data_IF_163907933836
#
_entry.id   IF_163907933836
#
_cell.length_a   1.000
_cell.length_b   1.000
_cell.length_c   1.000
_cell.angle_alpha   90.00
_cell.angle_beta   90.00
_cell.angle_gamma   90.00
#
_symmetry.space_group_name_H-M   'P 1'
#
loop_
_entity.id
_entity.type
_entity.pdbx_description
1 polymer ?
#
# COMPACT_ATOMS: atom_id res chain seq x y z
N UNK A 1 -57.13 34.05 22.46
CA UNK A 1 -56.07 33.55 21.58
C UNK A 1 -54.70 33.76 21.89
N UNK A 2 -53.95 32.77 22.99
CA UNK A 2 -52.74 33.30 23.48
C UNK A 2 -52.05 32.70 22.54
N UNK A 3 -51.13 33.42 21.93
CA UNK A 3 -50.19 33.03 21.12
C UNK A 3 -49.12 32.36 21.84
N UNK A 4 -48.80 30.98 21.32
CA UNK A 4 -47.73 30.40 22.02
C UNK A 4 -46.42 31.16 21.65
N UNK A 5 -45.51 31.65 22.89
CA UNK A 5 -44.30 32.15 22.06
C UNK A 5 -43.45 31.22 22.34
N UNK A 6 -42.66 30.65 20.90
CA UNK A 6 -42.16 29.41 20.83
C UNK A 6 -40.88 30.08 21.45
N UNK A 7 -40.31 29.41 22.75
CA UNK A 7 -39.10 30.11 23.40
C UNK A 7 -37.93 29.58 22.89
N UNK A 8 -37.24 30.25 21.88
CA UNK A 8 -36.18 29.76 21.53
C UNK A 8 -35.08 29.73 21.97
N UNK A 9 -34.84 28.48 22.37
CA UNK A 9 -33.64 28.03 23.24
C UNK A 9 -32.44 28.32 22.66
N UNK A 10 -31.55 29.36 23.21
CA UNK A 10 -30.16 29.74 23.16
C UNK A 10 -29.57 29.16 23.72
N UNK A 11 -28.54 28.66 23.11
CA UNK A 11 -27.12 27.92 23.88
C UNK A 11 -25.78 28.27 23.75
N UNK A 12 -25.14 28.59 24.44
CA UNK A 12 -23.16 29.43 23.97
C UNK A 12 -22.40 28.19 23.26
N UNK A 13 -21.96 28.30 22.50
CA UNK A 13 -21.20 26.91 21.79
C UNK A 13 -19.89 27.26 22.04
N UNK A 14 -19.20 26.38 23.11
CA UNK A 14 -18.11 26.10 23.57
C UNK A 14 -16.73 25.43 22.36
N UNK A 15 -15.80 26.62 22.11
CA UNK A 15 -15.03 26.13 20.96
C UNK A 15 -14.06 24.80 21.36
N UNK A 16 -13.74 24.17 22.43
CA UNK A 16 -13.05 23.21 23.03
C UNK A 16 -14.48 21.86 22.25
N UNK A 17 -15.36 22.05 22.56
CA UNK A 17 -16.00 21.03 21.58
C UNK A 17 -16.43 20.78 20.37
N UNK A 18 -15.85 22.35 19.91
CA UNK A 18 -16.06 21.58 18.77
C UNK A 18 -15.09 21.18 17.94
N UNK A 19 -13.60 21.32 19.25
CA UNK A 19 -12.44 21.21 17.99
C UNK A 19 -12.70 19.56 18.64
N UNK A 20 -13.00 19.42 19.68
CA UNK A 20 -13.26 17.32 19.73
C UNK A 20 -13.83 17.13 18.87
N UNK A 21 -14.95 17.31 18.88
CA UNK A 21 -15.70 16.87 18.05
C UNK A 21 -15.47 16.96 16.34
N UNK A 22 -14.54 17.52 15.96
CA UNK A 22 -13.96 17.97 14.82
C UNK A 22 -12.75 16.59 14.43
N UNK A 23 -11.63 16.43 16.09
CA UNK A 23 -11.10 15.24 15.60
C UNK A 23 -11.87 14.03 15.73
N UNK A 24 -12.83 13.70 16.72
CA UNK A 24 -13.54 12.62 16.82
C UNK A 24 -13.88 12.53 15.17
N UNK A 25 -14.67 13.46 13.96
CA UNK A 25 -14.78 13.24 13.05
C UNK A 25 -14.57 14.59 12.58
N UNK A 26 -13.77 14.65 10.89
CA UNK A 26 -14.11 15.47 10.06
C UNK A 26 -15.28 16.69 10.18
N UNK A 27 -15.63 17.44 10.42
CA UNK A 27 -16.71 17.78 9.55
C UNK A 27 -18.08 18.29 11.16
N UNK A 28 -17.62 16.74 12.11
CA UNK A 28 -18.99 17.11 13.35
C UNK A 28 -18.76 18.21 14.10
N UNK A 29 -17.26 19.26 14.33
CA UNK A 29 -17.43 20.71 14.66
C UNK A 29 -17.99 21.83 14.20
N UNK A 30 -18.39 21.53 12.60
CA UNK A 30 -19.36 22.24 12.15
C UNK A 30 -20.77 22.10 11.85
N UNK A 31 -21.57 20.99 12.55
CA UNK A 31 -22.26 20.66 12.49
C UNK A 31 -22.89 21.19 13.73
N UNK A 32 -21.65 21.23 14.92
CA UNK A 32 -21.70 21.50 15.85
C UNK A 32 -22.21 23.29 16.21
N UNK A 33 -21.53 23.94 15.63
CA UNK A 33 -21.76 25.57 15.05
C UNK A 33 -22.58 25.63 14.05
N UNK A 34 -23.38 24.75 13.45
CA UNK A 34 -25.00 25.28 12.78
C UNK A 34 -24.24 25.55 11.31
N UNK A 35 -23.10 25.03 10.68
CA UNK A 35 -22.80 25.05 9.38
C UNK A 35 -22.21 23.61 8.80
N UNK A 36 -23.50 22.83 8.81
CA UNK A 36 -23.14 21.65 8.16
C UNK A 36 -22.59 21.36 7.03
N UNK A 37 -23.08 22.50 6.00
CA UNK A 37 -22.52 22.84 4.54
C UNK A 37 -21.01 22.83 4.75
N UNK A 38 -20.20 23.48 5.65
CA UNK A 38 -18.72 23.74 5.91
C UNK A 38 -18.30 22.29 6.28
N UNK A 39 -18.83 21.38 7.19
CA UNK A 39 -18.16 20.55 7.51
C UNK A 39 -18.35 19.17 6.62
N UNK A 40 -19.13 19.51 5.54
CA UNK A 40 -19.23 18.33 4.50
C UNK A 40 -17.96 18.92 3.37
N UNK A 41 -18.03 20.15 3.18
CA UNK A 41 -17.35 20.60 2.38
C UNK A 41 -15.47 20.41 2.88
N UNK A 42 -15.29 20.68 4.29
CA UNK A 42 -13.88 20.07 4.57
C UNK A 42 -13.74 18.81 5.01
N UNK A 43 -14.45 18.21 5.22
CA UNK A 43 -14.64 16.30 5.18
C UNK A 43 -14.13 15.98 3.27
N UNK A 44 -14.97 16.68 2.36
CA UNK A 44 -14.28 15.99 1.36
C UNK A 44 -13.20 17.05 0.54
N UNK A 45 -13.37 18.10 0.91
CA UNK A 45 -11.63 18.72 0.45
C UNK A 45 -10.70 17.68 1.05
N UNK A 46 -11.10 17.07 2.39
CA UNK A 46 -9.73 16.46 3.25
C UNK A 46 -9.98 14.86 2.49
N UNK A 47 -10.94 14.48 2.10
CA UNK A 47 -10.54 13.34 1.27
C UNK A 47 -10.19 13.21 0.32
N UNK A 48 -10.28 14.24 -0.59
CA UNK A 48 -9.70 14.89 -2.26
C UNK A 48 -8.23 15.33 -2.35
N UNK A 49 -7.95 15.46 -1.16
CA UNK A 49 -6.60 15.99 -0.60
C UNK A 49 -5.44 14.78 -0.55
N UNK A 50 -6.18 14.03 0.13
CA UNK A 50 -5.89 12.70 0.85
C UNK A 50 -5.48 11.33 -0.58
N UNK A 51 -6.49 11.90 -1.36
CA UNK A 51 -6.65 10.49 -2.64
C UNK A 51 -5.41 11.36 -3.84
N UNK A 52 -5.79 12.91 -4.16
CA UNK A 52 -4.17 13.22 -4.83
C UNK A 52 -3.26 13.08 -4.30
N UNK A 53 -2.82 12.98 -2.62
CA UNK A 53 -2.14 12.56 -2.40
C UNK A 53 -1.05 11.59 -2.62
N UNK A 54 -1.85 10.28 -2.24
CA UNK A 54 -1.74 9.21 -2.71
C UNK A 54 -1.22 9.11 -4.63
N UNK A 55 -1.80 9.59 -4.81
CA UNK A 55 -1.48 9.56 -6.29
C UNK A 55 -0.59 9.87 -7.10
N UNK A 56 -0.70 11.04 -6.66
CA UNK A 56 0.77 12.02 -6.91
C UNK A 56 2.04 11.35 -6.11
N UNK A 57 2.45 10.57 -4.88
CA UNK A 57 3.50 9.83 -4.62
C UNK A 57 3.77 8.75 -5.03
N UNK A 58 2.77 8.42 -6.02
CA UNK A 58 2.92 6.87 -6.94
C UNK A 58 3.90 7.70 -7.81
N UNK A 59 3.96 8.29 -8.49
CA UNK A 59 4.68 9.75 -9.76
C UNK A 59 5.92 10.43 -9.41
N UNK A 60 5.57 10.73 -7.80
CA UNK A 60 6.75 11.47 -7.78
C UNK A 60 7.88 10.90 -6.73
N UNK A 61 8.54 10.87 -7.46
CA UNK A 61 10.15 9.96 -6.83
C UNK A 61 10.83 10.58 -5.75
N UNK A 62 10.91 11.65 -5.69
CA UNK A 62 10.95 12.57 -4.53
C UNK A 62 11.06 11.73 -2.77
N UNK A 63 11.65 11.34 -2.37
CA UNK A 63 11.32 11.44 -0.90
C UNK A 63 11.08 12.72 0.10
N UNK A 64 11.47 13.66 0.09
CA UNK A 64 11.40 14.77 0.13
C UNK A 64 9.61 15.61 -0.33
N UNK A 65 9.58 15.22 -1.24
CA UNK A 65 8.01 15.65 -1.66
C UNK A 65 7.25 14.98 -0.87
N UNK A 66 6.85 13.81 -0.78
CA UNK A 66 6.24 12.72 -0.24
C UNK A 66 6.31 12.83 1.59
N UNK A 67 7.18 13.55 2.42
CA UNK A 67 6.95 14.01 3.70
C UNK A 67 6.83 15.36 3.78
N UNK A 68 7.19 16.06 3.00
CA UNK A 68 6.70 17.43 2.79
C UNK A 68 4.77 17.68 2.46
N UNK A 69 4.36 17.19 1.63
CA UNK A 69 3.02 16.84 1.20
C UNK A 69 2.40 16.41 2.56
N UNK A 70 2.88 15.21 2.90
CA UNK A 70 1.88 14.61 4.17
C UNK A 70 1.81 15.49 4.95
N UNK A 71 2.78 16.62 5.74
CA UNK A 71 2.79 17.47 6.61
C UNK A 71 1.37 18.60 6.40
N UNK A 72 1.47 18.71 4.79
CA UNK A 72 0.61 19.80 4.19
C UNK A 72 -0.17 19.13 4.46
N UNK A 73 -1.04 17.53 3.96
CA UNK A 73 -2.08 17.86 4.17
C UNK A 73 -2.50 17.29 5.79
N UNK A 74 -2.05 17.52 6.92
CA UNK A 74 -2.05 17.90 8.29
C UNK A 74 -2.19 19.29 8.83
N UNK A 75 -1.67 20.15 7.76
CA UNK A 75 -1.93 21.65 8.10
C UNK A 75 -3.11 21.70 7.59
N UNK A 76 -3.57 21.30 6.42
CA UNK A 76 -5.32 21.35 5.77
C UNK A 76 -5.75 20.39 6.94
N UNK A 77 -5.91 19.58 7.44
CA UNK A 77 -6.62 19.02 9.05
C UNK A 77 -6.81 19.61 10.30
N UNK A 78 -5.49 20.48 9.99
CA UNK A 78 -5.64 21.17 11.14
C UNK A 78 -6.58 22.92 10.91
N UNK A 79 -6.49 23.24 10.01
CA UNK A 79 -6.92 24.27 9.38
C UNK A 79 -8.78 24.04 9.51
N UNK A 80 -9.40 23.25 8.79
CA UNK A 80 -10.46 22.45 9.24
C UNK A 80 -10.76 22.53 10.58
N UNK A 81 -10.22 21.98 11.59
CA UNK A 81 -10.64 22.04 13.25
C UNK A 81 -10.35 23.42 13.53
N UNK A 82 -9.42 24.24 13.06
CA UNK A 82 -9.40 25.43 13.41
C UNK A 82 -10.36 26.93 13.23
N UNK A 83 -11.15 26.60 11.95
CA UNK A 83 -12.35 26.96 11.59
C UNK A 83 -13.16 26.56 12.16
N UNK A 84 -13.66 25.06 12.51
CA UNK A 84 -14.71 24.77 13.56
C UNK A 84 -14.87 25.52 15.05
N UNK A 85 -13.41 25.54 15.61
CA UNK A 85 -12.90 26.49 16.46
C UNK A 85 -13.26 28.00 16.59
N UNK A 86 -12.85 29.10 15.54
CA UNK A 86 -13.17 30.22 15.34
C UNK A 86 -14.42 30.47 15.15
N UNK A 87 -15.57 29.67 14.77
CA UNK A 87 -16.57 29.86 14.61
C UNK A 87 -17.44 29.61 15.52
N UNK A 88 -17.14 28.70 16.44
CA UNK A 88 -17.83 28.83 18.01
C UNK A 88 -17.17 29.74 18.57
N UNK A 89 -16.44 30.66 18.55
CA UNK A 89 -15.88 31.76 19.33
C UNK A 89 -17.05 32.60 18.70
N UNK A 90 -16.95 32.82 17.14
CA UNK A 90 -17.66 34.20 17.06
C UNK A 90 -18.92 34.05 17.28
N UNK A 91 -19.83 32.76 16.62
CA UNK A 91 -21.24 32.71 16.55
C UNK A 91 -21.99 32.18 18.32
N UNK A 92 -20.61 32.28 19.05
CA UNK A 92 -21.35 31.70 20.13
C UNK A 92 -22.08 32.30 21.31
N UNK A 93 -22.44 33.70 21.51
CA UNK A 93 -23.39 34.49 22.36
C UNK A 93 -24.64 34.17 21.99
N UNK A 94 -25.53 34.31 20.41
CA UNK A 94 -26.64 34.16 20.21
C UNK A 94 -26.79 32.71 19.36
N UNK A 95 -26.41 32.08 19.84
CA UNK A 95 -26.23 30.76 19.05
C UNK A 95 -27.79 30.25 19.38
N UNK A 96 -29.05 29.95 18.17
CA UNK A 96 -30.02 29.06 17.84
C UNK A 96 -30.35 27.81 18.00
N UNK A 97 -30.31 26.78 18.86
CA UNK A 97 -30.67 25.63 18.51
C UNK A 97 -31.07 25.23 17.19
N UNK A 98 -30.71 24.42 16.84
CA UNK A 98 -31.28 23.39 15.51
C UNK A 98 -31.87 22.49 15.24
N UNK A 99 -32.76 21.95 14.75
CA UNK A 99 -33.54 20.47 14.81
C UNK A 99 -32.17 19.01 15.10
N UNK A 100 -31.43 19.44 14.59
CA UNK A 100 -30.25 18.41 14.30
C UNK A 100 -28.82 19.43 15.55
N UNK A 101 -29.06 19.66 16.28
CA UNK A 101 -28.40 20.08 17.61
C UNK A 101 -28.08 19.19 18.91
N UNK A 102 -29.03 17.72 18.79
CA UNK A 102 -29.21 17.04 19.70
C UNK A 102 -28.15 15.98 19.70
N UNK A 103 -28.02 15.65 21.24
CA UNK A 103 -26.55 14.54 21.34
C UNK A 103 -26.78 13.28 20.47
N UNK A 104 -27.82 12.77 20.52
CA UNK A 104 -28.10 11.28 19.50
C UNK A 104 -27.61 11.70 18.80
N UNK A 105 -27.95 12.96 17.69
CA UNK A 105 -27.19 13.77 16.12
C UNK A 105 -26.09 12.99 16.01
N UNK A 106 -24.95 13.82 16.89
CA UNK A 106 -23.39 13.58 16.34
C UNK A 106 -23.42 12.18 17.08
N UNK A 107 -24.01 11.74 17.57
CA UNK A 107 -23.54 10.06 17.29
C UNK A 107 -23.94 9.16 16.64
N UNK A 108 -24.80 9.37 15.57
CA UNK A 108 -25.68 8.73 14.35
C UNK A 108 -24.75 9.66 13.20
N UNK A 109 -24.54 10.29 13.33
CA UNK A 109 -23.51 11.35 12.36
C UNK A 109 -21.71 10.47 12.52
N UNK A 110 -21.34 10.55 13.98
CA UNK A 110 -20.20 9.72 14.26
C UNK A 110 -20.44 8.37 13.68
N UNK A 111 -21.14 7.33 14.26
CA UNK A 111 -21.43 6.17 13.98
C UNK A 111 -21.65 6.08 11.76
N UNK A 112 -22.07 6.71 11.41
CA UNK A 112 -22.39 6.59 9.97
C UNK A 112 -20.66 7.15 9.13
N UNK A 113 -20.37 7.92 9.83
CA UNK A 113 -18.54 8.55 9.57
C UNK A 113 -17.74 7.04 9.72
N UNK A 114 -17.92 6.63 11.01
CA UNK A 114 -17.04 5.74 11.44
C UNK A 114 -17.23 4.43 10.46
N UNK A 115 -18.52 4.00 10.45
CA UNK A 115 -18.33 2.46 10.04
C UNK A 115 -19.53 2.44 8.85
N UNK A 116 -19.75 3.47 8.10
CA UNK A 116 -20.40 3.81 6.23
C UNK A 116 -18.93 4.42 5.25
N UNK A 117 -19.16 5.57 5.87
CA UNK A 117 -18.41 6.20 5.03
C UNK A 117 -16.88 6.46 5.14
N UNK A 118 -16.11 5.86 5.94
CA UNK A 118 -15.05 5.66 6.43
C UNK A 118 -14.19 4.53 5.36
N UNK A 119 -14.83 2.72 5.99
CA UNK A 119 -14.60 1.79 5.47
C UNK A 119 -14.96 2.16 3.80
N UNK A 120 -16.38 2.67 3.28
CA UNK A 120 -16.30 2.90 1.80
C UNK A 120 -15.57 3.72 1.30
N UNK A 121 -14.71 4.64 1.75
CA UNK A 121 -13.63 5.56 1.10
C UNK A 121 -12.76 4.67 1.27
N UNK A 122 -12.31 4.06 2.37
CA UNK A 122 -10.33 3.22 2.02
C UNK A 122 -10.90 1.76 1.65
N UNK A 123 -12.17 1.19 1.21
CA UNK A 123 -12.63 0.21 0.08
C UNK A 123 -12.05 0.95 -2.03
N UNK A 124 -12.72 2.00 -1.59
CA UNK A 124 -12.36 2.61 -2.72
C UNK A 124 -11.28 3.39 -2.74
N UNK A 125 -10.59 3.71 -2.46
CA UNK A 125 -9.16 3.95 -2.14
C UNK A 125 -8.08 2.88 -2.59
N UNK A 126 -7.89 1.91 -1.61
CA UNK A 126 -7.56 0.46 -1.60
C UNK A 126 -7.76 -0.06 -3.01
N UNK A 127 -9.16 -0.42 -3.51
CA UNK A 127 -8.74 -0.97 -5.03
C UNK A 127 -8.69 0.13 -6.04
N UNK A 128 -8.64 1.31 -6.49
CA UNK A 128 -8.39 2.03 -7.45
C UNK A 128 -7.18 2.75 -7.11
N UNK A 129 -6.81 2.94 -6.11
CA UNK A 129 -4.95 4.15 -6.33
C UNK A 129 -4.24 3.08 -5.17
N UNK A 130 -4.72 1.97 -4.34
CA UNK A 130 -3.16 1.48 -3.95
C UNK A 130 -3.52 0.86 -2.29
N UNK A 131 -2.87 0.32 -2.18
CA UNK A 131 -3.15 -0.48 -0.51
C UNK A 131 -1.71 -1.18 -0.05
N UNK A 132 -1.44 -0.55 1.67
CA UNK A 132 -0.39 -0.52 2.37
C UNK A 132 -0.44 -2.17 2.28
N UNK A 133 1.02 -2.76 2.44
CA UNK A 133 0.78 -3.89 2.39
C UNK A 133 2.65 -4.04 3.80
N UNK A 134 2.52 -4.65 4.86
CA UNK A 134 3.90 -5.13 5.54
C UNK A 134 4.30 -6.44 4.74
N UNK A 135 5.52 -6.33 4.81
CA UNK A 135 6.52 -7.41 4.36
C UNK A 135 7.56 -8.01 5.58
N UNK A 136 6.88 -9.08 5.68
CA UNK A 136 7.41 -9.98 7.40
C UNK A 136 8.55 -10.42 6.89
N UNK A 137 9.13 -10.97 5.65
CA UNK A 137 10.68 -11.62 5.31
C UNK A 137 11.59 -11.17 4.68
N UNK A 138 12.77 -11.38 4.54
CA UNK A 138 14.17 -11.02 3.83
C UNK A 138 14.21 -11.57 2.54
N UNK A 139 13.31 -12.39 2.29
CA UNK A 139 13.42 -12.91 0.24
C UNK A 139 13.83 -12.02 -0.14
N UNK A 140 13.65 -10.42 -0.29
CA UNK A 140 14.00 -9.62 -0.78
C UNK A 140 15.01 -8.55 -0.83
N UNK A 141 16.14 -9.17 0.58
CA UNK A 141 16.95 -8.25 0.73
C UNK A 141 18.14 -8.34 -0.65
N UNK A 142 18.50 -7.04 -0.54
CA UNK A 142 18.74 -5.89 0.22
C UNK A 142 17.79 -4.76 -0.29
N UNK A 143 17.23 -5.22 -1.15
CA UNK A 143 15.58 -4.01 -1.73
C UNK A 143 14.57 -3.62 -0.53
N UNK A 144 14.40 -5.00 -0.57
CA UNK A 144 13.22 -5.10 0.47
C UNK A 144 13.60 -5.98 1.66
N UNK A 145 13.18 -5.32 3.28
CA UNK A 145 13.34 -6.17 4.20
C UNK A 145 12.38 -6.39 5.00
N UNK A 146 12.71 -7.50 5.80
CA UNK A 146 11.54 -7.48 6.76
C UNK A 146 11.12 -6.44 7.80
N UNK A 147 9.91 -6.18 8.10
CA UNK A 147 9.78 -4.80 8.55
C UNK A 147 9.44 -3.80 7.58
N UNK A 148 9.97 -3.81 6.26
CA UNK A 148 8.96 -2.54 5.31
C UNK A 148 7.70 -2.90 5.47
N UNK A 149 6.87 -1.29 5.30
CA UNK A 149 5.67 -1.53 4.96
C UNK A 149 5.77 -0.46 3.61
N UNK A 150 4.61 -1.17 2.79
CA UNK A 150 4.94 -0.73 1.37
C UNK A 150 3.81 -0.30 0.77
N UNK A 151 3.96 0.72 0.06
CA UNK A 151 2.73 0.82 -0.81
C UNK A 151 2.68 0.31 -2.23
N UNK A 152 1.78 -0.30 -2.65
CA UNK A 152 1.46 -1.44 -3.58
C UNK A 152 0.32 -0.85 -4.23
N UNK A 153 0.48 -0.08 -5.31
CA UNK A 153 -0.23 -0.14 -6.55
C UNK A 153 -1.34 -1.19 -7.18
N UNK A 154 -2.60 -1.38 -7.04
CA UNK A 154 -3.32 -2.29 -7.34
C UNK A 154 -3.38 -2.71 -9.08
N UNK A 155 -2.57 -2.35 -10.05
CA UNK A 155 -2.55 -2.68 -11.53
C UNK A 155 -1.13 -3.16 -12.29
N UNK A 156 -1.16 -4.66 -12.38
CA UNK A 156 -0.50 -4.14 -13.91
C UNK A 156 -1.63 -4.04 -15.03
N UNK A 157 -1.79 -3.26 -14.97
CA UNK A 157 -2.40 -3.42 -16.57
C UNK A 157 -2.05 -3.77 -17.96
N UNK A 158 -0.52 -4.09 -17.86
CA UNK A 158 -0.25 -4.36 -19.06
C UNK A 158 0.74 -5.44 -18.06
N UNK A 159 1.08 -6.77 -19.28
CA UNK A 159 2.25 -7.90 -19.02
C UNK A 159 3.30 -7.58 -18.12
N UNK A 160 3.99 -7.94 -16.91
CA UNK A 160 5.28 -7.14 -15.96
C UNK A 160 6.46 -7.75 -17.31
N UNK A 161 6.93 -6.71 -17.03
CA UNK A 161 8.75 -6.67 -17.62
C UNK A 161 9.44 -7.19 -16.85
N UNK A 162 10.63 -8.04 -17.71
CA UNK A 162 11.98 -8.40 -16.82
C UNK A 162 12.61 -7.15 -15.96
N UNK A 163 12.83 -7.31 -14.14
CA UNK A 163 13.17 -6.52 -13.27
C UNK A 163 12.45 -6.22 -12.69
N UNK A 164 11.29 -6.21 -13.43
CA UNK A 164 10.05 -5.37 -12.51
C UNK A 164 9.35 -6.56 -10.88
N UNK A 165 9.58 -5.52 -10.16
CA UNK A 165 8.72 -6.27 -8.58
C UNK A 165 7.49 -6.15 -8.65
N UNK A 166 6.80 -7.03 -8.31
CA UNK A 166 5.27 -7.47 -8.66
C UNK A 166 4.98 -8.55 -7.31
N UNK A 167 3.57 -8.13 -6.99
CA UNK A 167 2.60 -8.63 -5.79
C UNK A 167 2.35 -9.72 -6.50
N UNK A 168 2.36 -10.58 -6.14
CA UNK A 168 1.33 -11.78 -6.94
C UNK A 168 0.78 -12.38 -5.90
N UNK A 169 -0.08 -13.42 -6.41
CA UNK A 169 -1.24 -13.86 -4.97
C UNK A 169 -0.74 -16.02 -5.38
N UNK A 170 -0.59 -16.47 -4.42
CA UNK A 170 -0.84 -17.73 -4.68
C UNK A 170 -2.17 -18.49 -4.42
N UNK A 171 -2.19 -19.82 -4.88
CA UNK A 171 -3.52 -20.43 -4.33
C UNK A 171 -3.95 -20.63 -3.38
N UNK A 172 -3.53 -20.04 -1.81
CA UNK A 172 -3.95 -20.56 -0.71
C UNK A 172 -4.10 -19.03 -0.18
N UNK A 173 -4.04 -17.97 -1.40
CA UNK A 173 -4.41 -16.44 -1.20
C UNK A 173 -3.15 -15.74 -0.49
N UNK A 174 -2.33 -16.29 -0.09
CA UNK A 174 -0.81 -15.24 0.51
C UNK A 174 -0.43 -14.57 -0.71
N UNK A 175 0.12 -13.53 -0.58
CA UNK A 175 0.27 -11.94 -1.08
C UNK A 175 2.10 -12.50 -1.26
N UNK A 176 2.94 -12.71 -2.27
CA UNK A 176 3.87 -12.78 -2.23
C UNK A 176 4.89 -11.02 -3.16
N UNK A 177 6.24 -10.84 -2.14
CA UNK A 177 6.53 -9.37 -3.44
C UNK A 177 7.86 -10.49 -4.21
N UNK A 178 8.07 -10.40 -4.82
CA UNK A 178 9.30 -10.97 -6.12
C UNK A 178 9.56 -10.17 -7.36
N UNK A 179 10.55 -10.47 -7.58
CA UNK A 179 11.11 -9.73 -9.00
C UNK A 179 10.58 -10.82 -10.58
N UNK A 180 10.80 -10.27 -11.33
CA UNK A 180 10.58 -11.11 -12.45
C UNK A 180 11.47 -11.02 -13.48
N UNK A 181 11.99 -12.38 -13.17
CA UNK A 181 13.40 -12.48 -13.92
C UNK A 181 13.18 -12.66 -15.53
N UNK A 182 11.79 -13.43 -15.68
CA UNK A 182 11.63 -14.05 -17.29
C UNK A 182 9.96 -14.06 -17.73
N UNK A 183 9.86 -13.49 -18.91
CA UNK A 183 8.33 -13.04 -19.58
C UNK A 183 8.33 -14.39 -20.49
N UNK A 184 7.24 -14.23 -20.90
CA UNK A 184 6.63 -14.64 -21.81
C UNK A 184 7.46 -15.04 -23.05
N UNK A 185 8.05 -16.58 -23.42
CA UNK A 185 8.79 -16.44 -24.67
C UNK A 185 9.99 -16.79 -24.49
N UNK A 186 10.58 -16.27 -23.25
CA UNK A 186 12.07 -15.99 -22.96
C UNK A 186 12.41 -17.56 -22.63
N UNK A 187 13.29 -17.60 -22.62
CA UNK A 187 14.41 -19.11 -22.59
C UNK A 187 15.25 -18.75 -20.92
N UNK A 188 14.93 -19.02 -19.65
CA UNK A 188 15.55 -18.81 -18.51
C UNK A 188 16.75 -19.64 -17.86
N UNK A 189 17.79 -19.84 -17.31
CA UNK A 189 18.75 -20.74 -17.00
C UNK A 189 19.26 -19.95 -15.77
N UNK A 190 20.14 -20.72 -14.84
CA UNK A 190 20.78 -20.22 -13.85
C UNK A 190 22.02 -21.31 -13.92
N UNK A 191 23.17 -20.47 -14.11
CA UNK A 191 24.20 -21.39 -13.93
C UNK A 191 25.37 -20.65 -13.30
N UNK A 192 25.85 -21.38 -12.10
CA UNK A 192 26.50 -20.97 -11.21
C UNK A 192 26.24 -19.26 -10.63
N UNK A 193 24.89 -19.34 -10.09
CA UNK A 193 24.35 -17.72 -9.44
C UNK A 193 24.35 -17.06 -10.69
N UNK A 194 24.67 -16.90 -11.74
CA UNK A 194 24.43 -16.21 -12.54
C UNK A 194 23.23 -16.66 -13.41
N UNK A 195 21.75 -15.70 -13.69
CA UNK A 195 20.76 -15.19 -14.59
C UNK A 195 21.25 -15.30 -15.77
N UNK A 196 20.66 -16.12 -16.60
CA UNK A 196 20.62 -15.95 -18.57
C UNK A 196 19.57 -16.13 -18.68
N UNK A 197 18.99 -14.68 -19.57
CA UNK A 197 17.97 -14.88 -20.26
C UNK A 197 18.10 -14.63 -21.58
N UNK A 198 17.50 -15.63 -22.39
CA UNK A 198 17.84 -15.79 -23.90
C UNK A 198 19.16 -16.34 -24.24
N UNK A 199 20.12 -17.00 -23.10
CA UNK A 199 21.29 -17.62 -23.76
C UNK A 199 22.37 -16.19 -23.07
N UNK A 200 21.86 -14.45 -22.76
CA UNK A 200 22.72 -13.77 -22.37
C UNK A 200 22.76 -13.71 -21.33
N UNK A 201 23.98 -13.49 -20.25
CA UNK A 201 23.79 -13.12 -18.70
C UNK A 201 23.06 -11.76 -18.38
N UNK A 202 22.26 -11.60 -17.61
CA UNK A 202 21.33 -10.41 -17.48
C UNK A 202 22.40 -10.23 -16.05
N UNK A 203 22.70 -9.07 -16.32
CA UNK A 203 23.33 -7.81 -15.02
C UNK A 203 21.90 -7.64 -13.70
N UNK A 204 22.40 -8.03 -12.45
CA UNK A 204 21.88 -8.11 -11.81
C UNK A 204 22.21 -7.19 -10.80
N UNK A 205 21.79 -5.68 -10.29
CA UNK A 205 22.81 -5.19 -9.25
C UNK A 205 21.80 -5.41 -8.01
N UNK A 206 20.80 -5.45 -7.84
CA UNK A 206 19.83 -5.68 -6.55
C UNK A 206 19.77 -7.41 -5.94
N UNK A 207 20.64 -8.03 -6.83
CA UNK A 207 21.17 -9.57 -6.13
C UNK A 207 22.00 -9.65 -5.19
N UNK A 208 21.13 -10.15 -4.18
CA UNK A 208 22.37 -10.71 -3.05
C UNK A 208 22.78 -12.24 -2.60
N UNK A 209 23.56 -12.87 -2.79
CA UNK A 209 24.10 -14.33 -2.19
C UNK A 209 24.33 -14.07 -0.98
N UNK A 210 24.17 -14.34 0.08
CA UNK A 210 24.52 -14.69 1.47
C UNK A 210 25.24 -15.82 1.82
N UNK A 211 25.08 -16.69 0.79
CA UNK A 211 24.96 -18.63 1.37
C UNK A 211 25.99 -19.38 0.72
N UNK A 212 27.11 -19.14 1.36
CA UNK A 212 28.17 -20.22 0.42
C UNK A 212 28.17 -21.97 0.88
N UNK A 213 27.05 -21.92 1.49
CA UNK A 213 26.61 -23.61 1.29
C UNK A 213 26.70 -23.79 -0.13
N UNK A 214 26.92 -25.96 0.29
CA UNK A 214 26.79 -26.30 -1.28
C UNK A 214 25.36 -26.08 -1.98
N UNK A 215 25.64 -26.84 -2.79
CA UNK A 215 24.36 -26.24 -3.93
C UNK A 215 23.56 -27.93 -4.73
N UNK A 216 23.51 -28.49 -3.48
CA UNK A 216 22.54 -29.84 -3.77
C UNK A 216 21.48 -29.74 -4.66
N UNK A 217 21.12 -30.70 -5.25
CA UNK A 217 19.06 -30.97 -5.92
C UNK A 217 18.85 -31.26 -5.37
N UNK A 218 17.53 -30.15 -5.74
CA UNK A 218 16.23 -29.79 -4.89
C UNK A 218 15.01 -30.39 -5.69
N UNK A 219 14.37 -31.41 -5.19
CA UNK A 219 13.22 -32.63 -6.02
C UNK A 219 11.71 -31.40 -6.22
N UNK A 220 11.76 -30.24 -5.15
CA UNK A 220 10.97 -29.28 -5.86
C UNK A 220 11.01 -28.21 -6.81
N UNK A 221 11.93 -28.67 -7.45
CA UNK A 221 12.44 -28.03 -8.48
C UNK A 221 12.22 -28.90 -10.00
N UNK A 222 11.47 -29.83 -10.03
CA UNK A 222 10.97 -31.01 -11.05
C UNK A 222 9.94 -30.46 -11.83
N UNK A 223 9.71 -29.31 -11.77
CA UNK A 223 7.97 -29.34 -12.32
C UNK A 223 8.96 -28.57 -13.66
N UNK A 224 9.89 -27.97 -13.78
CA UNK A 224 10.85 -27.62 -14.85
C UNK A 224 11.45 -28.54 -16.10
N UNK A 225 10.77 -29.55 -15.72
CA UNK A 225 11.15 -30.89 -16.57
C UNK A 225 10.15 -30.61 -17.82
N UNK A 226 9.00 -29.95 -17.41
CA UNK A 226 8.16 -29.82 -18.37
C UNK A 226 8.12 -28.73 -19.48
N UNK A 227 9.26 -27.99 -19.07
CA UNK A 227 9.40 -26.50 -19.88
C UNK A 227 11.03 -26.44 -20.04
N UNK A 228 11.66 -27.94 -19.83
CA UNK A 228 12.85 -27.69 -20.58
C UNK A 228 12.63 -27.56 -21.74
N UNK A 229 13.89 -26.72 -22.43
CA UNK A 229 14.31 -26.69 -23.98
C UNK A 229 14.48 -27.78 -24.41
N UNK A 230 15.26 -28.89 -23.94
CA UNK A 230 15.14 -30.12 -24.40
C UNK A 230 15.36 -31.07 -23.42
N UNK A 231 14.45 -32.15 -23.44
CA UNK A 231 14.88 -33.25 -22.41
C UNK A 231 16.20 -33.81 -22.13
N UNK A 232 16.50 -33.57 -20.75
CA UNK A 232 17.87 -33.97 -20.19
C UNK A 232 17.21 -35.31 -19.37
N UNK A 233 18.27 -36.25 -19.82
CA UNK A 233 17.89 -37.53 -18.84
C UNK A 233 19.07 -36.76 -17.27
N UNK A 234 17.83 -37.60 -16.09
CA UNK A 234 18.32 -37.61 -14.65
C UNK A 234 18.54 -35.82 -14.17
N UNK A 235 17.56 -35.37 -14.82
CA UNK A 235 17.45 -33.83 -14.56
C UNK A 235 17.32 -33.69 -12.96
N UNK A 236 18.76 -32.91 -12.40
CA UNK A 236 18.98 -32.63 -11.20
C UNK A 236 19.31 -30.71 -10.77
N UNK A 237 17.85 -30.14 -11.09
CA UNK A 237 17.97 -28.88 -10.91
C UNK A 237 18.11 -28.20 -9.25
N UNK A 238 19.17 -27.49 -8.85
CA UNK A 238 19.35 -26.74 -8.11
C UNK A 238 19.41 -25.45 -7.86
N UNK A 239 19.42 -24.98 -6.42
CA UNK A 239 18.98 -23.53 -6.40
C UNK A 239 19.92 -23.02 -7.15
N UNK A 240 21.20 -22.70 -7.52
CA UNK A 240 22.35 -21.98 -8.26
C UNK A 240 22.54 -22.27 -9.26
N UNK A 241 21.57 -23.20 -9.97
CA UNK A 241 22.60 -24.52 -11.43
C UNK A 241 20.63 -24.92 -11.75
N UNK A 242 20.28 -24.33 -12.61
CA UNK A 242 18.51 -25.23 -13.31
C UNK A 242 18.58 -24.77 -15.04
N UNK A 243 17.84 -25.12 -15.23
CA UNK A 243 17.09 -24.91 -16.83
C UNK A 243 18.41 -25.44 -18.15
N UNK A 244 18.27 -25.01 -19.43
CA UNK A 244 17.39 -23.59 -19.23
C UNK A 244 15.63 -24.29 -19.70
N UNK A 245 15.18 -23.29 -19.59
CA UNK A 245 13.26 -23.58 -19.38
C UNK A 245 12.85 -22.66 -20.10
N UNK A 246 11.35 -22.82 -21.12
CA UNK A 246 10.57 -22.07 -21.77
C UNK A 246 9.73 -21.59 -20.83
N UNK A 247 9.72 -20.39 -20.96
CA UNK A 247 8.73 -19.67 -20.26
C UNK A 247 7.11 -19.33 -21.25
N UNK A 248 5.92 -19.85 -20.85
CA UNK A 248 4.82 -19.93 -21.43
C UNK A 248 4.12 -18.94 -21.31
N UNK A 249 3.26 -18.63 -22.95
CA UNK A 249 2.55 -17.34 -23.38
C UNK A 249 1.67 -16.82 -21.47
N UNK A 250 1.50 -17.62 -21.08
CA UNK A 250 0.19 -16.93 -19.97
C UNK A 250 1.37 -16.94 -18.20
N UNK A 251 2.14 -17.38 -18.56
CA UNK A 251 3.32 -17.34 -17.22
C UNK A 251 4.55 -16.19 -17.37
N UNK A 252 4.99 -16.28 -16.13
CA UNK A 252 6.56 -15.22 -15.63
C UNK A 252 7.43 -16.00 -14.86
N UNK A 253 8.19 -15.91 -14.92
CA UNK A 253 9.56 -16.16 -13.75
C UNK A 253 9.96 -15.38 -12.53
N UNK A 254 9.69 -15.53 -11.74
CA UNK A 254 9.64 -14.58 -10.35
C UNK A 254 10.81 -15.24 -9.38
N UNK A 255 11.49 -14.30 -9.14
CA UNK A 255 13.02 -14.54 -8.44
C UNK A 255 13.14 -13.35 -6.90
N UNK A 256 13.32 -14.24 -5.62
CA UNK A 256 13.70 -13.14 -4.72
C UNK A 256 14.71 -12.71 -5.00
N UNK A 257 15.25 -11.46 -4.54
CA UNK A 257 16.79 -10.61 -5.01
C UNK A 257 17.55 -11.13 -4.15
N UNK A 258 17.16 -11.77 -2.64
CA UNK A 258 18.31 -12.59 -1.72
C UNK A 258 17.85 -13.76 -2.21
N UNK A 259 18.88 -14.26 -2.92
CA UNK A 259 18.81 -15.56 -4.36
C UNK A 259 18.94 -16.69 -3.28
N UNK A 260 19.92 -16.74 -2.22
CA UNK A 260 20.01 -17.45 -1.44
C UNK A 260 19.15 -18.07 -0.63
N UNK A 261 18.32 -17.17 -0.07
CA UNK A 261 16.68 -16.75 1.09
C UNK A 261 15.62 -16.95 0.67
N UNK A 262 15.39 -17.19 -0.38
CA UNK A 262 14.06 -17.07 -0.99
C UNK A 262 13.31 -18.36 -1.75
N UNK A 263 12.50 -18.54 -1.34
CA UNK A 263 11.47 -19.94 -2.42
C UNK A 263 10.12 -19.14 -2.70
N UNK A 264 10.74 -19.27 -3.73
CA UNK A 264 10.55 -18.29 -5.07
C UNK A 264 9.91 -19.31 -6.27
N UNK A 265 9.90 -18.79 -7.61
CA UNK A 265 9.52 -19.35 -9.16
C UNK A 265 10.42 -20.70 -8.87
N UNK A 266 11.80 -20.93 -9.07
CA UNK A 266 12.60 -21.80 -8.68
C UNK A 266 11.49 -23.27 -8.61
N UNK A 267 11.40 -22.87 -7.39
CA UNK A 267 10.73 -24.08 -6.34
C UNK A 267 8.70 -24.34 -6.42
N UNK A 268 8.60 -23.15 -6.98
CA UNK A 268 7.04 -22.89 -7.08
C UNK A 268 6.05 -23.03 -7.97
N UNK A 269 6.99 -23.21 -9.25
CA UNK A 269 6.76 -22.59 -10.48
C UNK A 269 6.39 -20.83 -10.88
N UNK A 270 5.81 -21.49 -12.22
CA UNK A 270 5.67 -20.05 -13.20
C UNK A 270 4.48 -19.37 -12.30
N UNK A 271 4.43 -18.11 -12.61
CA UNK A 271 3.51 -17.25 -11.98
C UNK A 271 2.41 -17.00 -13.07
N UNK A 272 1.57 -16.91 -12.77
CA UNK A 272 0.25 -16.56 -14.05
C UNK A 272 -0.11 -15.26 -13.76
N UNK A 273 0.09 -14.76 -15.13
CA UNK A 273 -0.77 -13.32 -14.95
C UNK A 273 -1.97 -12.82 -14.37
N UNK A 274 -2.94 -13.69 -14.15
CA UNK A 274 -3.97 -13.33 -13.53
C UNK A 274 -3.66 -13.62 -11.81
N UNK A 275 -2.69 -14.12 -11.63
CA UNK A 275 -2.12 -13.97 -9.82
C UNK A 275 -1.52 -12.91 -9.97
N UNK A 276 -1.41 -11.79 -10.55
CA UNK A 276 -1.47 -10.90 -10.31
C UNK A 276 -1.78 -9.71 -9.59
N UNK A 277 -1.21 -8.74 -8.32
CA UNK A 277 -2.08 -8.45 -7.54
C UNK A 277 -1.87 -6.87 -7.57
N UNK A 278 -0.53 -6.55 -8.01
CA UNK A 278 0.05 -5.36 -7.89
C UNK A 278 1.49 -4.99 -8.01
N UNK A 279 1.97 -3.64 -8.45
CA UNK A 279 3.35 -3.51 -8.33
C UNK A 279 3.64 -2.63 -6.87
N UNK A 280 4.59 -2.97 -5.64
CA UNK A 280 5.34 -2.10 -5.12
C UNK A 280 5.81 -0.90 -5.40
N UNK A 281 5.42 0.39 -4.54
CA UNK A 281 5.86 1.20 -5.79
C UNK A 281 7.36 2.25 -4.40
N UNK A 282 7.06 1.87 -3.15
CA UNK A 282 7.86 2.48 -2.41
C UNK A 282 7.46 2.63 -0.58
N UNK A 283 8.87 2.32 0.17
CA UNK A 283 8.48 2.47 1.46
C UNK A 283 8.08 3.27 2.18
N UNK A 284 6.47 3.24 2.70
CA UNK A 284 6.06 4.70 3.40
C UNK A 284 6.79 4.63 4.98
N UNK A 285 6.79 3.12 5.40
CA UNK A 285 7.40 3.05 6.60
C UNK A 285 8.38 2.07 6.81
N UNK A 286 9.54 1.70 8.00
CA UNK A 286 10.32 0.95 8.39
C UNK A 286 10.55 0.97 9.87
N UNK A 287 10.55 -0.67 10.31
CA UNK A 287 11.36 -0.79 11.51
C UNK A 287 11.40 -2.05 11.16
N UNK A 288 12.62 -1.83 12.53
CA UNK A 288 13.61 -3.51 12.34
C UNK A 288 12.65 -4.25 13.66
N UNK A 289 12.26 -5.55 12.67
CA UNK A 289 10.80 -6.17 13.54
C UNK A 289 11.28 -6.80 15.43
N UNK A 290 12.77 -7.21 15.50
CA UNK A 290 12.67 -7.14 16.85
C UNK A 290 13.38 -6.11 17.69
N UNK A 291 13.89 -5.04 17.56
CA UNK A 291 14.02 -3.90 17.89
C UNK A 291 12.83 -3.15 18.48
N UNK A 292 12.22 -3.08 17.20
CA UNK A 292 11.30 -2.21 16.70
C UNK A 292 11.58 -0.10 16.55
N UNK A 293 12.87 -0.37 16.57
CA UNK A 293 13.65 0.55 15.82
C UNK A 293 12.85 1.19 14.59
N UNK A 294 12.66 2.53 14.26
CA UNK A 294 12.61 2.80 12.76
C UNK A 294 13.56 3.02 12.40
N UNK A 295 14.09 2.69 10.76
CA UNK A 295 15.06 2.84 9.45
C UNK A 295 14.71 4.02 9.07
N UNK A 296 15.03 5.33 9.73
CA UNK A 296 14.91 6.60 8.64
C UNK A 296 15.49 6.26 7.27
N UNK A 297 16.65 6.01 7.00
CA UNK A 297 16.80 5.94 5.86
C UNK A 297 15.89 5.25 4.68
N UNK A 298 14.85 3.92 4.92
CA UNK A 298 13.95 3.25 4.07
C UNK A 298 12.67 4.08 3.98
N UNK A 299 12.78 5.04 4.70
CA UNK A 299 11.27 5.33 4.56
C UNK A 299 11.47 6.56 3.31
N UNK A 300 10.46 6.54 2.54
CA UNK A 300 10.72 6.92 0.83
C UNK A 300 11.22 6.44 0.11
N UNK A 301 11.83 5.58 0.02
CA UNK A 301 12.85 4.54 -0.88
C UNK A 301 11.86 4.09 -1.78
N UNK A 302 11.98 4.41 -3.14
CA UNK A 302 11.45 3.27 -4.15
C UNK A 302 11.94 2.60 -4.46
N UNK A 303 10.95 1.36 -4.22
CA UNK A 303 11.29 0.02 -4.93
C UNK A 303 11.43 -0.57 -6.28
N UNK A 304 12.31 -0.35 -7.11
CA UNK A 304 12.48 -0.52 -8.62
C UNK A 304 13.30 -1.93 -9.05
#
# INVERSE_FOLDING_TARGET
MAASSDSVTRKARRPWIAAFLSILATGLGHVYVGRPRRGLLGLLALWLAGALWVVLSMHVHSPGFRVTSFFVLIGVWCAVVADAVRLARRDSPDFVLRPYNRGWVYAALFLLAAFVLQPLYTRVMTTAVGRAVLFPGDMMRPTIVAGDYLLVSPHPRTSPMRGELVVWRDSEGTDFIQRVAAVAGDTAEMRSKVLYVDGLPVEEPYVAHIDSAGDPADPRMAWQEEHLVRSVADYRPSRDNWGPIVIPRDGFLVLGDNRDNSFDGRYRGLVRSGSLVGRPVWIYFSRHPGSGEIRWDRIGRSVR
#
